data_IF_320722651111
#
_entry.id   IF_320722651111
#
_cell.length_a   1.000
_cell.length_b   1.000
_cell.length_c   1.000
_cell.angle_alpha   90.00
_cell.angle_beta   90.00
_cell.angle_gamma   90.00
#
_symmetry.space_group_name_H-M   'P 1'
#
loop_
_entity.id
_entity.type
_entity.pdbx_description
1 polymer ?
#
# COMPACT_ATOMS: atom_id res chain seq x y z
N UNK A 1 5.34 23.00 -6.18
CA UNK A 1 6.24 22.11 -6.90
C UNK A 1 5.00 20.46 -6.94
N UNK A 2 4.15 20.51 -8.23
CA UNK A 2 3.25 19.46 -8.78
C UNK A 2 4.81 18.18 -9.10
N UNK A 3 3.87 16.82 -8.44
CA UNK A 3 4.79 15.76 -8.90
C UNK A 3 3.32 14.53 -8.15
N UNK A 4 3.70 13.20 -8.39
CA UNK A 4 3.01 11.99 -8.38
C UNK A 4 2.96 11.96 -7.21
N UNK A 5 1.79 11.55 -6.78
CA UNK A 5 1.09 11.34 -5.28
C UNK A 5 0.95 9.88 -5.60
N UNK A 6 1.03 8.77 -4.41
CA UNK A 6 0.82 7.21 -4.82
C UNK A 6 0.16 6.55 -3.40
N UNK A 7 -0.66 5.83 -3.00
CA UNK A 7 -1.24 5.30 -2.41
C UNK A 7 -1.60 3.88 -2.67
N UNK A 8 -0.93 3.17 -1.93
CA UNK A 8 -0.47 1.58 -2.57
C UNK A 8 -0.92 0.27 -1.29
N UNK A 9 -0.92 -0.59 -1.63
CA UNK A 9 -0.66 -2.04 -0.83
C UNK A 9 0.64 -2.63 -0.57
N UNK A 10 1.28 -2.54 0.55
CA UNK A 10 3.13 -2.24 0.36
C UNK A 10 3.78 -3.22 -0.31
N UNK A 11 2.60 -4.31 -0.53
CA UNK A 11 3.85 -5.50 -1.81
C UNK A 11 3.48 -4.64 -3.57
N UNK A 12 2.39 -3.65 -3.91
CA UNK A 12 3.54 -2.96 -5.10
C UNK A 12 3.91 -2.22 -5.15
N UNK A 13 4.96 -1.52 -4.20
CA UNK A 13 5.87 -0.56 -4.14
C UNK A 13 7.02 -0.33 -4.71
N UNK A 14 7.39 -1.78 -5.51
CA UNK A 14 8.86 -1.91 -6.05
C UNK A 14 8.24 -2.01 -7.44
N UNK A 15 6.96 -1.90 -7.82
CA UNK A 15 6.41 -2.10 -9.36
C UNK A 15 6.29 -0.85 -9.67
N UNK A 16 5.33 0.44 -8.36
CA UNK A 16 5.17 1.57 -8.84
C UNK A 16 6.42 1.83 -8.99
N UNK A 17 7.68 2.13 -7.93
CA UNK A 17 8.94 2.92 -8.10
C UNK A 17 9.50 2.49 -9.48
N UNK A 18 9.84 0.87 -10.14
CA UNK A 18 10.19 0.73 -11.56
C UNK A 18 9.56 1.71 -12.45
N UNK A 19 8.01 1.48 -12.32
CA UNK A 19 7.43 2.15 -13.18
C UNK A 19 7.67 3.67 -13.37
N UNK A 20 8.01 4.27 -12.24
CA UNK A 20 8.11 5.63 -12.21
C UNK A 20 9.76 6.22 -12.82
N UNK A 21 10.37 4.95 -13.21
CA UNK A 21 11.76 5.44 -13.49
C UNK A 21 11.82 5.45 -15.20
N UNK A 22 10.38 4.45 -15.63
CA UNK A 22 10.33 4.26 -17.02
C UNK A 22 9.38 5.69 -18.02
N UNK A 23 8.66 6.67 -17.10
CA UNK A 23 7.96 7.32 -17.54
C UNK A 23 8.47 8.76 -17.66
N UNK A 24 8.50 9.56 -18.83
CA UNK A 24 8.76 10.87 -18.55
C UNK A 24 8.11 12.19 -17.72
N UNK A 25 8.87 12.69 -16.64
CA UNK A 25 8.44 13.44 -15.88
C UNK A 25 7.62 14.78 -17.03
N UNK A 26 5.92 14.96 -16.22
CA UNK A 26 5.18 16.33 -16.70
C UNK A 26 6.21 17.83 -16.59
N UNK A 27 6.32 18.36 -17.44
CA UNK A 27 6.36 19.82 -17.70
C UNK A 27 8.09 20.37 -17.17
N UNK A 28 8.81 19.09 -17.28
CA UNK A 28 10.74 19.14 -17.04
C UNK A 28 11.11 18.78 -18.25
N UNK A 29 12.55 19.06 -18.22
CA UNK A 29 12.89 19.14 -19.08
C UNK A 29 13.44 17.32 -20.19
N UNK A 30 13.86 17.58 -21.00
CA UNK A 30 13.71 15.94 -21.74
C UNK A 30 15.21 15.26 -20.51
N UNK A 31 14.49 14.18 -20.67
CA UNK A 31 15.09 13.03 -20.08
C UNK A 31 15.31 13.00 -18.61
N UNK A 32 13.85 13.79 -17.48
CA UNK A 32 13.61 13.83 -16.41
C UNK A 32 12.54 12.83 -16.21
N UNK A 33 12.67 12.00 -15.55
CA UNK A 33 11.49 10.42 -14.76
C UNK A 33 10.32 11.19 -14.01
N UNK A 34 9.50 10.53 -14.21
CA UNK A 34 8.84 10.79 -12.54
C UNK A 34 9.71 10.87 -11.38
N UNK A 35 10.03 9.76 -11.38
CA UNK A 35 11.07 9.27 -10.38
C UNK A 35 11.95 10.19 -9.76
N UNK A 36 12.47 10.69 -10.85
CA UNK A 36 13.62 12.11 -10.59
C UNK A 36 12.82 12.79 -9.95
N UNK A 37 11.89 13.40 -10.25
CA UNK A 37 10.85 14.30 -10.06
C UNK A 37 10.31 14.01 -8.24
N UNK A 38 9.60 12.59 -8.12
CA UNK A 38 9.08 12.28 -7.29
C UNK A 38 10.52 12.51 -6.11
N UNK A 39 11.44 12.11 -6.37
CA UNK A 39 12.43 11.57 -5.44
C UNK A 39 12.94 13.60 -4.60
N UNK A 40 13.00 14.17 -5.27
CA UNK A 40 13.17 15.60 -5.28
C UNK A 40 12.35 16.20 -4.26
N UNK A 41 11.33 16.09 -4.55
CA UNK A 41 10.12 16.61 -3.85
C UNK A 41 9.16 15.68 -2.75
N UNK A 42 8.92 14.78 -2.62
CA UNK A 42 8.35 13.27 -1.78
C UNK A 42 9.11 12.05 -1.39
N UNK A 43 10.38 11.97 -0.57
CA UNK A 43 11.08 10.71 0.00
C UNK A 43 11.42 10.01 0.58
N UNK A 44 11.00 9.29 0.98
CA UNK A 44 11.37 8.34 2.08
C UNK A 44 12.93 8.25 2.65
N UNK A 45 12.80 9.20 3.71
CA UNK A 45 14.27 9.07 4.29
C UNK A 45 15.19 7.10 5.26
N UNK A 46 14.06 6.43 4.97
CA UNK A 46 14.20 4.87 5.55
C UNK A 46 14.62 4.05 3.87
N UNK A 47 13.78 4.34 3.13
CA UNK A 47 14.00 3.16 1.93
C UNK A 47 15.01 3.82 1.34
N UNK A 48 15.56 5.28 1.26
CA UNK A 48 16.03 6.17 0.02
C UNK A 48 15.16 5.99 -1.23
N UNK A 49 13.95 6.09 -1.06
CA UNK A 49 13.10 5.93 -2.51
C UNK A 49 11.29 6.97 -2.25
N UNK A 50 11.10 7.08 -3.54
CA UNK A 50 9.76 7.81 -3.70
C UNK A 50 9.24 7.54 -2.45
N UNK A 51 8.69 8.44 -1.79
CA UNK A 51 7.46 8.13 -0.79
C UNK A 51 5.62 7.77 -0.96
N UNK A 52 5.62 6.32 -0.89
CA UNK A 52 4.19 5.99 -1.21
C UNK A 52 4.02 5.85 0.01
N UNK A 53 2.11 6.32 0.16
CA UNK A 53 1.41 5.80 1.59
C UNK A 53 1.15 4.55 1.42
N UNK A 54 1.18 3.63 2.53
CA UNK A 54 0.98 2.17 2.58
C UNK A 54 -0.72 2.54 3.26
N UNK A 55 -1.54 1.55 2.31
CA UNK A 55 -3.03 1.23 2.42
C UNK A 55 -3.39 2.33 1.99
N UNK A 56 -5.19 2.06 1.69
CA UNK A 56 -6.08 2.70 1.08
C UNK A 56 -6.84 3.26 1.91
N UNK A 57 -7.73 4.50 1.99
CA UNK A 57 -8.46 4.55 2.80
C UNK A 57 -10.54 4.24 2.33
N UNK A 58 -10.97 5.37 2.23
CA UNK A 58 -12.26 4.70 1.98
C UNK A 58 -12.64 6.13 1.71
N UNK A 59 -11.89 6.78 0.97
CA UNK A 59 -12.58 8.16 -0.22
C UNK A 59 -12.56 7.88 -1.56
N UNK A 60 -12.06 6.75 -2.16
CA UNK A 60 -13.09 6.13 -3.37
C UNK A 60 -13.15 4.43 -3.58
N UNK A 61 -12.90 4.19 -4.65
CA UNK A 61 -14.00 2.73 -5.34
C UNK A 61 -13.03 1.63 -5.07
N UNK A 62 -11.57 1.90 -4.42
CA UNK A 62 -10.78 0.77 -3.92
C UNK A 62 -11.03 0.42 -2.93
N UNK A 63 -12.10 1.11 -2.03
CA UNK A 63 -12.43 0.46 -0.56
C UNK A 63 -12.73 -0.92 -0.48
N UNK A 64 -13.53 -1.14 -1.98
CA UNK A 64 -14.42 -2.34 -1.89
C UNK A 64 -13.40 -3.66 -1.63
N UNK A 65 -12.32 -3.40 -2.73
CA UNK A 65 -11.14 -4.33 -2.79
C UNK A 65 -10.33 -4.85 -1.95
N UNK A 66 -9.95 -3.69 -1.49
CA UNK A 66 -8.87 -3.85 0.01
C UNK A 66 -9.67 -3.98 1.01
N UNK A 67 -10.84 -3.45 1.67
CA UNK A 67 -11.44 -3.88 3.05
C UNK A 67 -12.32 -4.91 2.96
N UNK A 68 -12.60 -5.55 1.79
CA UNK A 68 -13.90 -6.75 1.15
C UNK A 68 -13.54 -7.75 0.87
N UNK A 69 -12.73 -7.39 -0.02
CA UNK A 69 -11.80 -8.46 -0.74
C UNK A 69 -10.58 -9.12 -0.55
N UNK A 70 -10.07 -8.33 -0.21
CA UNK A 70 -8.42 -8.20 0.36
C UNK A 70 -7.82 -8.01 -0.97
N UNK A 71 -7.83 -7.64 -1.79
CA UNK A 71 -6.82 -7.46 -3.53
C UNK A 71 -6.07 -6.26 -3.10
N UNK A 72 -4.42 -6.76 -3.28
CA UNK A 72 -3.59 -5.26 -3.44
C UNK A 72 -4.27 -4.39 -4.46
N UNK A 73 -3.93 -3.41 -4.21
CA UNK A 73 -4.52 -1.78 -4.92
C UNK A 73 -3.65 -1.05 -4.66
N UNK A 74 -3.85 0.39 -6.10
CA UNK A 74 -2.62 1.56 -5.87
C UNK A 74 -3.71 2.45 -6.28
N UNK A 75 -3.54 3.51 -6.34
CA UNK A 75 -3.88 4.84 -6.28
C UNK A 75 -2.93 6.32 -6.18
N UNK A 76 -2.93 6.69 -7.85
CA UNK A 76 -1.84 7.16 -8.23
C UNK A 76 -2.30 8.77 -8.28
N UNK A 77 -2.30 9.94 -8.39
CA UNK A 77 -2.66 10.95 -8.44
C UNK A 77 -1.27 11.89 -8.97
N UNK A 78 -1.65 12.94 -9.83
CA UNK A 78 -0.60 14.21 -9.84
C UNK A 78 -1.13 15.62 -9.69
N UNK A 79 -0.15 15.87 -8.44
CA UNK A 79 -0.93 16.99 -7.23
C UNK A 79 0.62 17.79 -6.95
N UNK A 80 0.05 18.64 -6.35
CA UNK A 80 0.52 19.99 -5.79
C UNK A 80 1.43 19.53 -3.93
N UNK A 81 2.63 19.69 -4.37
CA UNK A 81 3.02 19.36 -2.62
C UNK A 81 2.19 20.43 -1.52
N UNK A 82 1.50 20.00 -1.13
CA UNK A 82 0.35 20.43 0.03
C UNK A 82 1.31 21.50 0.73
N UNK A 83 2.51 21.71 1.39
CA UNK A 83 3.28 22.34 1.95
C UNK A 83 3.57 23.23 1.28
N UNK A 84 3.51 23.25 -0.19
CA UNK A 84 4.03 24.48 -0.64
C UNK A 84 2.90 25.84 -0.79
N UNK A 85 1.72 25.31 -0.11
CA UNK A 85 0.88 26.17 -0.40
C UNK A 85 -0.31 26.06 0.64
N UNK A 86 0.41 26.45 1.59
CA UNK A 86 -0.26 26.70 3.05
C UNK A 86 -0.82 25.43 3.90
N UNK A 87 -0.96 24.42 3.18
CA UNK A 87 -2.00 23.13 3.97
C UNK A 87 -3.09 22.67 3.20
N UNK A 88 -3.61 23.28 2.34
CA UNK A 88 -4.34 23.04 1.19
C UNK A 88 -4.74 22.02 1.34
N UNK A 89 -6.14 21.38 1.90
CA UNK A 89 -6.65 19.80 1.82
C UNK A 89 -7.05 18.97 0.87
N UNK A 90 -7.56 20.18 0.06
CA UNK A 90 -8.43 19.40 -1.52
C UNK A 90 -8.21 20.71 -2.78
N UNK A 91 -8.28 20.39 -3.75
CA UNK A 91 -8.13 21.27 -5.19
C UNK A 91 -9.05 22.10 -4.90
N UNK A 92 -9.70 23.82 -4.77
CA UNK A 92 -10.66 24.24 -4.33
C UNK A 92 -11.75 24.30 -5.01
N UNK A 93 -11.77 23.69 -6.39
CA UNK A 93 -12.87 23.83 -6.65
C UNK A 93 -13.67 22.51 -6.62
N UNK A 94 -13.03 21.17 -6.20
CA UNK A 94 -13.92 19.75 -5.91
C UNK A 94 -15.34 20.32 -5.32
N UNK A 95 -15.82 19.49 -5.61
CA UNK A 95 -16.86 19.03 -5.86
C UNK A 95 -18.56 20.30 -5.92
N UNK A 96 -17.88 21.13 -6.60
CA UNK A 96 -18.50 22.24 -6.93
C UNK A 96 -19.17 22.45 -8.46
N UNK A 97 -19.71 23.41 -8.78
CA UNK A 97 -20.58 23.85 -9.96
C UNK A 97 -19.33 24.08 -11.06
N UNK A 98 -17.88 24.26 -10.48
CA UNK A 98 -16.96 25.21 -11.27
C UNK A 98 -16.22 23.95 -11.43
N UNK A 99 -15.91 22.89 -11.46
CA UNK A 99 -15.43 21.94 -12.01
C UNK A 99 -15.81 21.30 -13.25
N UNK A 100 -14.94 22.21 -14.07
CA UNK A 100 -15.26 22.27 -15.63
C UNK A 100 -14.04 21.76 -16.51
N UNK A 101 -14.57 21.42 -17.83
CA UNK A 101 -13.31 21.24 -18.85
C UNK A 101 -12.76 22.49 -18.96
N UNK A 102 -13.09 23.29 -18.94
CA UNK A 102 -12.71 24.75 -19.45
C UNK A 102 -11.96 25.03 -17.95
N UNK A 103 -12.02 25.02 -16.68
CA UNK A 103 -11.24 25.31 -15.76
C UNK A 103 -9.48 24.49 -15.87
N UNK A 104 -10.06 22.92 -16.22
CA UNK A 104 -9.03 22.22 -16.10
C UNK A 104 -8.15 22.51 -17.58
N UNK A 105 -8.61 22.57 -18.67
CA UNK A 105 -7.80 23.09 -20.60
C UNK A 105 -7.12 24.56 -19.82
N UNK A 106 -7.34 25.43 -18.51
CA UNK A 106 -7.33 26.77 -18.59
C UNK A 106 -5.90 27.07 -17.56
N UNK A 107 -6.07 26.10 -16.65
CA UNK A 107 -5.60 26.33 -15.28
C UNK A 107 -5.05 25.10 -14.90
N UNK A 108 -5.72 24.13 -14.60
CA UNK A 108 -5.29 22.45 -14.22
C UNK A 108 -4.29 22.04 -14.71
N UNK A 109 -4.16 21.88 -16.47
CA UNK A 109 -3.32 20.98 -17.36
C UNK A 109 -3.36 21.69 -18.60
N UNK A 110 -3.20 22.79 -18.88
CA UNK A 110 -3.34 23.32 -20.39
C UNK A 110 -2.43 22.83 -21.52
N UNK A 111 -1.95 21.64 -21.57
CA UNK A 111 -1.67 21.01 -22.31
C UNK A 111 -1.36 19.71 -22.22
N UNK A 112 -2.34 19.38 -21.13
CA UNK A 112 -2.62 17.35 -20.83
C UNK A 112 -1.57 16.99 -20.45
N UNK A 113 -0.56 17.26 -20.27
CA UNK A 113 1.18 17.10 -19.76
C UNK A 113 0.86 16.10 -18.45
N UNK A 114 0.54 16.71 -17.54
CA UNK A 114 0.25 16.18 -16.57
C UNK A 114 -0.85 14.67 -16.74
N UNK A 115 -1.74 14.83 -17.51
CA UNK A 115 -2.79 13.97 -17.95
C UNK A 115 -2.17 12.87 -18.67
N UNK A 116 -1.50 13.12 -19.44
CA UNK A 116 -0.96 12.15 -20.07
C UNK A 116 0.53 11.64 -19.71
N UNK A 117 0.86 11.86 -18.75
CA UNK A 117 1.88 11.34 -17.73
C UNK A 117 1.52 10.48 -17.04
N UNK A 118 0.40 10.85 -16.23
CA UNK A 118 -0.38 9.75 -15.01
C UNK A 118 -1.15 8.55 -16.43
N UNK A 119 -1.72 8.91 -17.51
CA UNK A 119 -2.17 8.42 -17.90
C UNK A 119 -1.37 6.93 -18.96
N UNK A 120 0.49 6.99 -19.13
CA UNK A 120 1.28 6.30 -19.45
C UNK A 120 1.97 5.79 -18.41
N UNK A 121 1.90 6.30 -16.54
CA UNK A 121 2.51 5.75 -15.95
C UNK A 121 1.75 4.34 -15.57
N UNK A 122 0.43 4.56 -15.36
CA UNK A 122 -0.88 3.43 -14.88
C UNK A 122 -0.66 2.70 -16.17
N UNK A 123 -0.65 2.78 -17.60
CA UNK A 123 -0.73 2.10 -18.47
C UNK A 123 0.96 1.29 -18.34
N UNK A 124 1.96 1.57 -17.87
CA UNK A 124 3.06 1.08 -17.65
C UNK A 124 2.90 0.15 -16.36
N UNK A 125 2.51 0.61 -15.18
CA UNK A 125 1.88 -0.65 -14.32
C UNK A 125 1.09 -1.27 -14.98
N UNK A 126 -0.21 -1.45 -15.65
CA UNK A 126 -0.55 -2.49 -15.97
C UNK A 126 0.19 -3.34 -16.58
N UNK A 127 0.90 -3.09 -17.57
CA UNK A 127 1.92 -3.74 -18.12
C UNK A 127 2.67 -4.90 -17.60
N UNK A 128 3.64 -4.26 -16.61
CA UNK A 128 4.12 -4.87 -15.95
C UNK A 128 3.32 -5.72 -14.88
N UNK A 129 1.96 -5.47 -14.47
CA UNK A 129 0.89 -6.46 -13.63
C UNK A 129 0.36 -7.14 -14.52
N UNK A 130 0.46 -7.33 -15.83
CA UNK A 130 0.06 -8.20 -16.50
C UNK A 130 0.73 -9.06 -17.66
N UNK A 131 1.82 -8.62 -17.89
CA UNK A 131 2.86 -9.65 -19.16
C UNK A 131 4.15 -10.36 -18.13
N UNK A 132 3.83 -9.81 -16.75
CA UNK A 132 5.17 -10.48 -16.25
C UNK A 132 4.60 -12.18 -15.79
N UNK A 133 5.18 -12.99 -15.82
CA UNK A 133 5.39 -14.33 -16.06
C UNK A 133 4.94 -14.77 -13.94
N UNK A 134 6.24 -13.75 -13.18
CA UNK A 134 5.81 -13.71 -11.47
C UNK A 134 5.18 -12.53 -11.62
N UNK A 135 4.54 -12.47 -10.69
CA UNK A 135 3.71 -11.16 -10.62
C UNK A 135 5.07 -10.56 -9.86
N UNK A 136 5.14 -8.82 -10.19
CA UNK A 136 6.11 -8.02 -9.36
C UNK A 136 5.99 -7.81 -8.22
N UNK A 137 5.24 -8.14 -7.02
CA UNK A 137 4.79 -7.98 -6.20
C UNK A 137 5.98 -8.40 -4.59
N UNK A 138 6.37 -7.56 -4.22
CA UNK A 138 7.21 -8.15 -3.16
C UNK A 138 6.70 -8.20 -1.64
N UNK A 139 6.33 -8.80 -0.86
CA UNK A 139 5.99 -9.56 0.29
C UNK A 139 6.37 -9.06 1.45
N UNK A 140 8.22 -8.46 1.42
CA UNK A 140 8.89 -8.08 2.25
C UNK A 140 8.47 -6.65 2.19
N UNK A 141 8.34 -5.72 1.09
CA UNK A 141 7.60 -4.79 1.69
C UNK A 141 6.39 -4.29 2.66
N UNK A 142 5.85 -5.20 2.85
CA UNK A 142 4.99 -5.39 4.60
C UNK A 142 5.34 -5.36 5.36
N UNK A 143 6.67 -5.90 5.45
CA UNK A 143 7.40 -5.90 7.05
C UNK A 143 8.14 -4.27 7.22
N UNK A 144 8.49 -4.13 6.10
CA UNK A 144 8.52 -2.36 6.49
C UNK A 144 7.82 -1.68 6.62
N UNK A 145 6.81 -1.25 6.24
CA UNK A 145 5.52 -0.98 6.67
C UNK A 145 5.13 -1.44 8.21
N UNK A 146 5.00 -2.57 8.66
CA UNK A 146 4.43 -2.79 9.61
C UNK A 146 5.36 -2.53 10.71
N UNK A 147 6.82 -2.63 10.54
CA UNK A 147 8.20 -2.04 11.19
C UNK A 147 7.46 -0.73 11.65
N UNK A 148 7.32 0.17 10.57
CA UNK A 148 7.36 1.74 10.75
C UNK A 148 6.35 1.68 10.91
N UNK A 149 5.01 1.08 10.99
CA UNK A 149 3.81 1.11 11.80
C UNK A 149 4.03 1.17 13.40
N UNK A 150 4.40 0.14 13.87
CA UNK A 150 5.29 0.04 14.98
C UNK A 150 5.74 1.28 16.01
N UNK A 151 6.94 1.89 14.95
CA UNK A 151 8.12 2.91 15.17
C UNK A 151 6.44 3.93 15.25
N UNK A 152 5.84 4.64 14.49
CA UNK A 152 5.16 5.59 14.78
C UNK A 152 4.48 5.64 16.09
N UNK A 153 3.58 4.40 16.63
CA UNK A 153 2.81 4.28 17.72
C UNK A 153 3.61 4.46 19.14
N UNK A 154 4.96 4.60 18.50
CA UNK A 154 6.21 4.82 20.08
C UNK A 154 5.89 3.88 21.36
N UNK A 155 5.27 2.88 20.89
CA UNK A 155 5.19 1.73 22.31
C UNK A 155 6.33 0.78 22.92
N UNK A 156 6.78 1.18 23.96
CA UNK A 156 7.94 -0.16 23.92
C UNK A 156 7.74 -0.51 25.22
N UNK A 157 5.83 -0.46 25.66
CA UNK A 157 5.78 -1.68 26.39
C UNK A 157 5.88 -3.44 26.33
N UNK A 158 5.93 -4.26 27.08
CA UNK A 158 5.83 -5.70 27.43
C UNK A 158 4.79 -6.05 26.74
N UNK A 159 3.22 -5.28 26.46
CA UNK A 159 2.18 -6.19 25.59
C UNK A 159 2.14 -5.74 24.09
N UNK A 160 3.15 -5.14 23.82
CA UNK A 160 3.79 -5.36 22.33
C UNK A 160 4.61 -6.22 22.12
N UNK A 161 5.01 -6.83 22.79
CA UNK A 161 6.11 -7.72 22.17
C UNK A 161 5.60 -8.94 21.77
N UNK A 162 4.31 -9.28 21.55
CA UNK A 162 3.66 -10.23 20.98
C UNK A 162 3.38 -10.14 19.27
N UNK A 163 3.32 -9.04 19.17
CA UNK A 163 3.36 -8.00 17.95
C UNK A 163 4.38 -7.87 17.41
N UNK A 164 5.45 -7.68 18.25
CA UNK A 164 6.87 -7.75 17.40
C UNK A 164 7.34 -8.91 17.26
N UNK A 165 7.35 -10.09 17.86
CA UNK A 165 7.46 -10.95 17.61
C UNK A 165 6.67 -11.71 16.21
N UNK A 166 5.46 -11.52 16.18
CA UNK A 166 4.51 -11.71 15.11
C UNK A 166 5.24 -11.27 13.74
N UNK A 167 5.16 -10.07 13.47
CA UNK A 167 6.41 -9.23 12.62
C UNK A 167 7.87 -9.68 12.03
N UNK A 168 8.36 -10.16 13.46
CA UNK A 168 9.77 -10.84 12.71
C UNK A 168 9.80 -12.16 12.52
N UNK A 169 8.57 -12.95 13.07
CA UNK A 169 8.14 -14.32 12.22
C UNK A 169 7.55 -13.85 10.69
N UNK A 170 7.23 -12.95 10.22
CA UNK A 170 6.96 -12.71 9.05
C UNK A 170 7.90 -11.94 8.29
N UNK A 171 8.82 -11.36 9.26
CA UNK A 171 9.93 -10.88 8.14
C UNK A 171 10.94 -12.11 7.69
N UNK A 172 11.05 -13.34 8.51
CA UNK A 172 11.59 -14.40 8.05
C UNK A 172 11.08 -15.14 7.12
N UNK A 173 9.51 -15.60 6.95
CA UNK A 173 8.85 -16.02 6.46
C UNK A 173 8.45 -14.93 4.92
N UNK A 174 8.44 -13.96 5.29
CA UNK A 174 8.52 -12.92 3.91
C UNK A 174 9.91 -13.21 3.04
N UNK A 175 11.32 -13.68 3.58
CA UNK A 175 12.40 -13.18 3.63
C UNK A 175 12.73 -14.91 2.75
N UNK A 176 12.06 -15.45 3.10
CA UNK A 176 12.74 -17.06 2.70
C UNK A 176 11.64 -17.31 1.24
N UNK A 177 10.66 -16.64 1.21
CA UNK A 177 9.55 -16.76 0.10
C UNK A 177 10.00 -16.12 -0.95
N UNK A 178 10.86 -14.72 -1.04
CA UNK A 178 11.55 -14.15 -1.77
C UNK A 178 12.96 -15.01 -2.37
N UNK A 179 13.46 -15.58 -1.24
CA UNK A 179 14.12 -16.19 -1.98
C UNK A 179 13.97 -17.64 -2.39
N UNK A 180 13.03 -18.27 -2.55
CA UNK A 180 12.20 -19.11 -3.09
C UNK A 180 11.69 -19.08 -4.65
N UNK A 181 11.21 -17.57 -4.86
CA UNK A 181 11.61 -16.99 -6.17
C UNK A 181 12.66 -17.23 -7.28
N UNK A 182 13.69 -17.26 -6.55
CA UNK A 182 15.28 -17.52 -7.40
C UNK A 182 15.44 -18.68 -8.03
N UNK A 183 14.36 -19.76 -6.94
CA UNK A 183 14.68 -21.40 -7.12
C UNK A 183 13.35 -21.80 -8.23
N UNK A 184 12.75 -21.00 -8.66
CA UNK A 184 11.53 -21.21 -9.36
C UNK A 184 11.81 -21.61 -10.70
N UNK A 185 11.52 -22.95 -11.06
CA UNK A 185 11.60 -23.69 -12.72
C UNK A 185 10.30 -22.49 -13.60
N UNK A 186 10.87 -21.76 -14.33
CA UNK A 186 10.38 -20.59 -15.03
C UNK A 186 9.89 -21.42 -15.90
N UNK A 187 10.17 -22.83 -16.64
CA UNK A 187 9.44 -23.47 -18.25
C UNK A 187 8.64 -24.26 -16.96
N UNK A 188 8.03 -23.97 -16.02
CA UNK A 188 6.85 -24.85 -15.80
C UNK A 188 5.74 -24.18 -14.90
N UNK A 189 5.16 -24.15 -16.02
CA UNK A 189 3.66 -22.90 -15.81
C UNK A 189 2.94 -23.45 -14.10
N UNK A 190 2.78 -24.74 -14.17
CA UNK A 190 2.18 -24.73 -12.92
C UNK A 190 3.08 -24.60 -11.88
N UNK A 191 4.09 -24.20 -11.20
CA UNK A 191 5.18 -23.76 -10.35
C UNK A 191 5.06 -22.49 -10.35
N UNK A 192 5.13 -21.90 -11.66
CA UNK A 192 4.61 -20.31 -11.34
C UNK A 192 3.39 -19.32 -10.86
N UNK A 193 2.56 -20.69 -11.28
CA UNK A 193 1.03 -20.40 -11.09
C UNK A 193 0.88 -20.31 -9.56
N UNK A 194 1.64 -21.73 -8.70
CA UNK A 194 1.67 -21.65 -7.18
C UNK A 194 2.08 -20.56 -6.40
N UNK A 195 3.07 -20.17 -7.01
CA UNK A 195 4.01 -19.11 -6.45
C UNK A 195 3.13 -17.53 -6.57
N UNK A 196 2.70 -17.22 -7.71
CA UNK A 196 1.63 -16.31 -8.07
C UNK A 196 0.29 -16.35 -7.47
N UNK A 197 -0.39 -17.22 -6.72
CA UNK A 197 -1.42 -17.23 -6.17
C UNK A 197 -1.69 -17.08 -4.28
N UNK A 198 -0.12 -17.77 -4.19
CA UNK A 198 0.53 -17.83 -2.70
C UNK A 198 0.64 -16.12 -2.63
N UNK A 199 1.46 -14.94 -3.75
CA UNK A 199 1.18 -13.71 -3.56
C UNK A 199 0.26 -13.03 -4.09
N UNK A 200 -0.97 -13.74 -4.40
CA UNK A 200 -2.41 -12.85 -4.40
C UNK A 200 -3.40 -13.52 -3.02
N UNK A 201 -2.93 -14.49 -2.36
CA UNK A 201 -3.68 -14.57 -1.37
C UNK A 201 -3.15 -14.14 0.05
N UNK A 202 -1.83 -13.51 -0.41
CA UNK A 202 -1.22 -12.61 1.27
C UNK A 202 -2.05 -12.08 1.63
N UNK A 203 -2.32 -10.87 0.55
CA UNK A 203 -3.55 -10.02 1.09
C UNK A 203 -4.75 -9.95 2.01
N UNK A 204 -5.15 -11.11 1.42
CA UNK A 204 -6.70 -11.73 1.85
C UNK A 204 -6.79 -12.33 3.51
N UNK A 205 -5.25 -12.80 3.29
CA UNK A 205 -4.97 -13.21 4.86
C UNK A 205 -4.93 -12.24 6.53
N UNK A 206 -4.60 -10.85 5.87
CA UNK A 206 -5.06 -9.56 6.69
C UNK A 206 -6.78 -9.44 7.09
N UNK A 207 -7.71 -9.75 6.19
CA UNK A 207 -8.72 -9.78 6.57
C UNK A 207 -9.44 -10.35 7.49
N UNK A 208 -9.95 -9.65 8.75
CA UNK A 208 -10.69 -10.33 9.66
C UNK A 208 -12.00 -10.21 9.11
N UNK A 209 -12.77 -11.24 9.19
CA UNK A 209 -14.15 -11.88 8.84
C UNK A 209 -15.08 -10.61 9.52
N UNK A 210 -14.87 -10.90 11.00
CA UNK A 210 -15.51 -10.09 12.05
C UNK A 210 -15.79 -8.42 11.82
N UNK A 211 -15.21 -8.07 11.04
CA UNK A 211 -14.46 -6.17 11.02
C UNK A 211 -14.06 -5.78 11.68
N UNK A 212 -14.01 -4.38 12.13
CA UNK A 212 -14.00 -3.83 13.18
C UNK A 212 -14.90 -3.59 14.07
N UNK A 213 -15.59 -4.34 15.27
CA UNK A 213 -16.80 -4.21 15.87
C UNK A 213 -17.51 -4.39 15.16
N UNK A 214 -18.63 -3.41 16.44
CA UNK A 214 -20.38 -3.00 15.78
C UNK A 214 -20.35 -2.31 14.95
N UNK A 215 -19.61 -1.29 14.61
CA UNK A 215 -20.27 0.05 14.23
C UNK A 215 -19.49 0.11 12.46
N UNK A 216 -17.99 -1.03 12.45
CA UNK A 216 -17.39 -0.53 11.29
C UNK A 216 -16.59 -2.04 11.13
N UNK A 217 -18.17 -3.15 10.84
CA UNK A 217 -18.15 -4.40 10.39
C UNK A 217 -17.36 -4.88 8.83
N UNK A 218 -17.52 -3.85 7.94
CA UNK A 218 -17.14 -3.48 6.47
C UNK A 218 -15.50 -3.22 6.46
N UNK A 219 -15.09 -3.05 7.62
CA UNK A 219 -13.62 -3.09 7.54
C UNK A 219 -12.42 -3.96 7.92
N UNK A 220 -12.34 -4.87 7.30
CA UNK A 220 -11.59 -5.98 7.24
C UNK A 220 -10.42 -6.04 7.65
N UNK A 221 -9.61 -5.27 6.96
CA UNK A 221 -8.03 -5.07 6.65
C UNK A 221 -7.32 -4.59 8.20
N UNK A 222 -6.65 -5.95 8.26
CA UNK A 222 -6.37 -5.42 9.99
C UNK A 222 -5.02 -5.17 10.07
N UNK A 223 -3.94 -4.90 8.65
CA UNK A 223 -2.70 -4.15 9.24
C UNK A 223 -3.65 -2.20 8.44
N UNK A 224 -4.41 -1.91 7.86
CA UNK A 224 -4.74 -0.45 7.38
C UNK A 224 -6.03 -0.67 7.22
N UNK A 225 -6.28 -0.22 7.63
CA UNK A 225 -8.29 0.69 7.18
C UNK A 225 -8.26 2.00 7.96
N UNK A 226 -9.07 2.97 7.41
CA UNK A 226 -9.52 4.17 8.29
C UNK A 226 -9.35 4.37 9.40
N UNK A 227 -9.05 5.19 10.34
CA UNK A 227 -9.27 5.28 11.72
C UNK A 227 -10.53 5.84 12.20
N UNK A 228 -10.77 5.60 13.55
CA UNK A 228 -12.22 6.52 14.07
C UNK A 228 -11.97 7.71 13.99
N UNK A 229 -12.83 8.45 12.76
CA UNK A 229 -12.51 10.25 13.36
C UNK A 229 -12.02 10.55 12.26
N UNK A 230 -11.55 9.44 11.23
CA UNK A 230 -10.90 9.74 10.15
C UNK A 230 -11.55 8.59 8.63
N UNK A 231 -11.99 8.78 7.95
CA UNK A 231 -12.48 7.86 6.74
C UNK A 231 -11.86 8.15 5.28
N UNK A 232 -11.24 8.97 5.38
CA UNK A 232 -10.75 9.31 3.86
C UNK A 232 -9.41 8.91 4.26
N UNK A 233 -8.44 8.65 4.80
CA UNK A 233 -6.95 8.35 4.88
C UNK A 233 -7.05 7.03 5.51
N UNK A 234 -6.09 6.26 5.33
CA UNK A 234 -5.94 4.57 5.97
C UNK A 234 -4.59 4.86 7.43
N UNK A 235 -4.97 4.35 8.11
CA UNK A 235 -4.54 4.37 9.31
C UNK A 235 -3.69 2.93 9.73
N UNK A 236 -2.55 2.93 10.12
CA UNK A 236 -1.86 1.55 10.13
C UNK A 236 -1.68 0.74 11.31
N UNK A 237 -2.58 -0.42 11.18
CA UNK A 237 -3.06 -1.12 12.78
C UNK A 237 -4.06 -0.22 13.23
N UNK A 238 -5.05 0.06 12.51
CA UNK A 238 -5.92 0.91 12.97
C UNK A 238 -6.75 0.93 14.14
N UNK A 239 -6.78 -0.34 14.17
CA UNK A 239 -7.71 -1.19 15.77
C UNK A 239 -6.90 -0.83 16.80
N UNK A 240 -5.56 -1.02 16.92
CA UNK A 240 -4.73 -0.64 18.01
C UNK A 240 -4.80 0.63 18.72
N UNK A 241 -4.52 1.40 17.13
CA UNK A 241 -4.41 2.90 17.03
C UNK A 241 -5.56 3.54 17.89
N UNK A 242 -6.92 2.81 17.68
CA UNK A 242 -8.16 3.08 18.55
C UNK A 242 -8.45 3.18 19.89
N UNK A 243 -7.97 1.35 20.05
CA UNK A 243 -7.36 1.05 21.67
C UNK A 243 -6.45 2.04 22.35
N UNK A 244 -5.65 3.10 21.96
CA UNK A 244 -4.56 3.56 22.52
C UNK A 244 -5.38 4.72 22.72
N UNK A 245 -6.03 5.43 21.95
CA UNK A 245 -6.82 6.54 21.85
C UNK A 245 -8.32 6.54 23.61
N UNK A 246 -8.20 5.21 23.43
CA UNK A 246 -9.65 5.08 24.77
C UNK A 246 -8.70 4.94 26.25
N UNK A 247 -7.21 4.42 26.17
CA UNK A 247 -6.74 4.54 27.72
C UNK A 247 -7.12 2.99 27.93
N UNK A 248 -8.00 2.17 27.90
CA UNK A 248 -7.98 0.95 28.27
C UNK A 248 -7.66 -0.36 27.85
N UNK A 249 -6.56 -0.72 28.64
CA UNK A 249 -5.57 -1.55 28.52
C UNK A 249 -6.06 -3.16 28.29
N UNK A 250 -7.18 -3.52 28.57
CA UNK A 250 -7.95 -4.70 28.14
C UNK A 250 -8.47 -4.50 27.01
N UNK A 251 -8.85 -3.56 26.20
CA UNK A 251 -8.95 -3.04 24.45
C UNK A 251 -8.02 -3.34 24.14
N UNK A 252 -6.78 -2.94 24.37
CA UNK A 252 -5.19 -2.68 23.39
C UNK A 252 -4.96 -3.65 23.30
N UNK A 253 -5.00 -5.16 24.64
CA UNK A 253 -4.39 -5.86 24.94
C UNK A 253 -4.96 -6.69 23.46
N UNK A 254 -6.27 -6.89 23.87
CA UNK A 254 -7.19 -7.77 22.91
C UNK A 254 -6.53 -7.83 20.97
N UNK A 255 -6.64 -6.01 20.92
CA UNK A 255 -6.59 -5.29 19.55
C UNK A 255 -4.97 -5.66 18.97
N UNK A 256 -4.45 -5.85 20.26
CA UNK A 256 -2.49 -6.50 19.63
C UNK A 256 -2.48 -7.90 19.73
N UNK A 257 -3.31 -8.73 20.64
CA UNK A 257 -3.49 -10.14 20.12
C UNK A 257 -4.31 -10.44 18.90
N UNK A 258 -5.09 -9.90 18.52
CA UNK A 258 -5.79 -10.02 16.92
C UNK A 258 -4.72 -9.83 16.08
N UNK A 259 -4.28 -8.61 16.01
CA UNK A 259 -3.51 -8.42 15.29
C UNK A 259 -2.29 -9.23 14.96
N UNK A 260 -1.68 -9.52 16.01
CA UNK A 260 -0.77 -10.74 16.24
C UNK A 260 -0.83 -12.02 15.43
N UNK A 261 -2.63 -12.59 15.74
CA UNK A 261 -2.91 -13.56 15.46
C UNK A 261 -2.87 -13.59 13.82
N UNK A 262 -3.31 -12.64 12.84
CA UNK A 262 -3.95 -12.22 11.76
C UNK A 262 -2.43 -12.10 11.20
N UNK A 263 -1.58 -11.45 11.61
CA UNK A 263 -0.14 -11.40 10.79
C UNK A 263 0.53 -12.65 11.28
N UNK A 264 0.91 -13.67 11.95
CA UNK A 264 1.27 -15.18 12.09
C UNK A 264 0.36 -15.92 11.23
N UNK A 265 -0.96 -15.99 10.74
CA UNK A 265 -1.90 -16.25 10.02
C UNK A 265 -1.28 -16.38 8.41
N UNK A 266 -0.98 -14.90 8.08
CA UNK A 266 -0.46 -15.08 7.06
C UNK A 266 0.88 -16.07 6.54
N UNK A 267 1.60 -16.32 7.62
CA UNK A 267 2.65 -16.97 7.54
C UNK A 267 2.49 -18.38 6.51
N UNK A 268 1.22 -18.84 7.15
CA UNK A 268 0.51 -20.11 6.20
C UNK A 268 1.11 -20.15 4.31
N UNK A 269 0.38 -18.77 4.76
CA UNK A 269 0.23 -18.06 2.96
C UNK A 269 1.73 -18.30 2.31
N UNK A 270 3.30 -18.01 3.19
CA UNK A 270 4.39 -17.78 2.68
C UNK A 270 4.94 -19.22 2.82
N UNK A 271 4.55 -20.19 3.82
CA UNK A 271 5.08 -21.38 3.52
C UNK A 271 5.25 -21.79 2.24
N UNK A 272 6.36 -22.99 2.24
CA UNK A 272 6.12 -23.95 1.16
C UNK A 272 5.01 -25.13 1.31
N UNK A 273 4.17 -24.92 0.77
CA UNK A 273 3.42 -26.42 0.64
C UNK A 273 4.45 -27.63 0.16
N UNK A 274 5.01 -28.71 0.89
CA UNK A 274 5.41 -29.72 0.65
C UNK A 274 4.63 -30.25 -0.69
N UNK A 275 5.49 -30.88 -1.31
CA UNK A 275 4.68 -31.50 -2.71
C UNK A 275 4.14 -32.41 -2.67
N UNK A 276 2.57 -31.75 -2.65
CA UNK A 276 1.56 -32.77 -3.31
C UNK A 276 1.83 -32.77 -4.97
N UNK A 277 2.85 -33.72 -5.22
CA UNK A 277 2.95 -34.71 -6.31
C UNK A 277 3.57 -35.71 -5.67
N UNK A 278 3.28 -36.84 -5.34
CA UNK A 278 4.19 -38.09 -5.52
C UNK A 278 3.53 -39.22 -6.13
#
# INVERSE_FOLDING_TARGET
NYTIHAKASPMLFDVIVEASKMVPSAYDPPGQTIYDKWMKVHWNNLTKEPKIQYGLGSASDYYGFDQLVGSSNFDVVYQFNPTDHGNISLYPLYHTSYETFSMVKKFVDPHFAAHRTIGRFVGVLGLFLSENNILPLNVTRYTIALKQIMKNMQQNTTNFQILREAINDFEIAAKDFEIRSKSLNVENPYEIRAYNDQLLQLERAFLNPLGRGTDYTDYKHIIYAPAKGDKYDAAGLPTIGDALATGNQIEIDKEIAIAAYFIRGALSILKQFDKFIS
#
